data_IF_975225322307
#
_entry.id   IF_975225322307
#
_cell.length_a   1.000
_cell.length_b   1.000
_cell.length_c   1.000
_cell.angle_alpha   90.00
_cell.angle_beta   90.00
_cell.angle_gamma   90.00
#
_symmetry.space_group_name_H-M   'P 1'
#
loop_
_entity.id
_entity.type
_entity.pdbx_description
1 polymer ?
#
# COMPACT_ATOMS: atom_id res chain seq x y z
N UNK A 1 -2.52 -17.48 -36.46
CA UNK A 1 -1.29 -16.98 -35.27
C UNK A 1 -1.40 -14.94 -35.72
N UNK A 2 -1.85 -14.42 -34.98
CA UNK A 2 -1.77 -12.90 -35.60
C UNK A 2 -0.07 -12.35 -35.10
N UNK A 3 0.75 -11.87 -35.72
CA UNK A 3 1.75 -11.10 -35.46
C UNK A 3 1.30 -10.16 -34.45
N UNK A 4 2.06 -10.58 -33.39
CA UNK A 4 2.14 -9.75 -31.93
C UNK A 4 2.28 -8.19 -32.50
N UNK A 5 1.79 -6.80 -32.10
CA UNK A 5 2.13 -5.57 -32.11
C UNK A 5 3.60 -5.23 -31.90
N UNK A 6 3.99 -5.87 -31.18
CA UNK A 6 5.24 -5.87 -30.31
C UNK A 6 6.37 -7.11 -31.16
N UNK A 7 6.54 -6.73 -32.16
CA UNK A 7 7.75 -7.65 -33.27
C UNK A 7 9.17 -7.36 -32.22
N UNK A 8 9.89 -8.23 -32.43
CA UNK A 8 11.35 -7.90 -31.84
C UNK A 8 12.18 -6.65 -32.52
N UNK A 9 11.99 -6.52 -34.04
CA UNK A 9 12.20 -4.95 -34.56
C UNK A 9 12.08 -3.81 -33.95
N UNK A 10 10.54 -3.97 -33.67
CA UNK A 10 9.95 -2.45 -33.18
C UNK A 10 10.30 -2.29 -31.79
N UNK A 11 10.61 -3.13 -31.02
CA UNK A 11 10.77 -3.35 -29.54
C UNK A 11 12.72 -3.04 -29.31
N UNK A 12 13.32 -3.59 -30.53
CA UNK A 12 14.86 -3.03 -30.59
C UNK A 12 14.69 -1.51 -30.80
N UNK A 13 13.96 -1.18 -32.25
CA UNK A 13 14.08 0.50 -32.41
C UNK A 13 13.82 1.40 -31.42
N UNK A 14 12.74 1.30 -30.41
CA UNK A 14 11.78 1.84 -29.64
C UNK A 14 13.40 1.93 -28.03
N UNK A 15 13.88 0.55 -28.02
CA UNK A 15 15.48 0.02 -27.16
C UNK A 15 16.20 1.52 -27.43
N UNK A 16 16.66 1.24 -28.97
CA UNK A 16 17.81 2.02 -29.14
C UNK A 16 17.98 3.67 -29.07
N UNK A 17 16.80 3.85 -29.36
CA UNK A 17 16.22 5.53 -29.35
C UNK A 17 16.07 5.70 -27.81
N UNK A 18 16.00 4.66 -26.49
CA UNK A 18 15.47 5.21 -25.07
C UNK A 18 16.67 4.78 -24.41
N UNK A 19 16.84 6.20 -23.02
CA UNK A 19 17.88 6.23 -22.18
C UNK A 19 17.12 4.83 -20.67
N UNK A 20 15.69 4.71 -21.44
CA UNK A 20 15.38 3.66 -20.17
C UNK A 20 13.79 3.22 -20.68
N UNK A 21 13.35 2.25 -19.67
CA UNK A 21 11.90 2.11 -20.36
C UNK A 21 10.87 2.52 -20.59
N UNK A 22 10.46 3.73 -19.79
CA UNK A 22 9.57 4.60 -20.02
C UNK A 22 9.61 5.71 -21.48
N UNK A 23 10.55 5.97 -21.49
CA UNK A 23 10.81 7.07 -22.71
C UNK A 23 10.70 5.54 -24.17
N UNK A 24 11.15 4.04 -23.63
CA UNK A 24 11.19 2.84 -24.93
C UNK A 24 9.25 2.90 -25.46
N UNK A 25 8.93 2.81 -24.59
CA UNK A 25 7.50 2.62 -24.37
C UNK A 25 6.69 4.20 -24.60
N UNK A 26 6.99 5.42 -24.59
CA UNK A 26 6.44 6.56 -25.43
C UNK A 26 6.79 6.26 -26.68
N UNK A 27 7.54 5.86 -27.29
CA UNK A 27 8.40 5.50 -28.58
C UNK A 27 7.23 4.30 -29.24
N UNK A 28 6.73 3.83 -28.20
CA UNK A 28 5.92 2.94 -28.93
C UNK A 28 4.65 3.06 -29.05
N UNK A 29 4.51 4.42 -28.37
CA UNK A 29 2.95 5.05 -28.24
C UNK A 29 1.89 4.46 -27.29
N UNK A 30 2.87 3.53 -26.14
CA UNK A 30 1.90 3.21 -24.91
C UNK A 30 2.29 4.21 -23.62
N UNK A 31 1.41 4.20 -23.24
CA UNK A 31 1.42 5.21 -21.65
C UNK A 31 2.27 4.32 -20.88
N UNK A 32 3.46 5.14 -20.16
CA UNK A 32 4.55 4.26 -19.46
C UNK A 32 3.67 3.86 -17.98
N UNK A 33 2.78 4.37 -17.82
CA UNK A 33 2.49 4.15 -16.43
C UNK A 33 1.35 2.98 -16.52
N UNK A 34 0.92 2.28 -17.79
CA UNK A 34 0.22 1.82 -17.61
C UNK A 34 0.55 0.09 -17.70
N UNK A 35 -0.25 -0.83 -17.48
CA UNK A 35 0.06 -2.14 -17.02
C UNK A 35 0.73 -3.02 -18.43
N UNK A 36 0.41 -2.19 -19.50
CA UNK A 36 1.28 -3.14 -20.71
C UNK A 36 2.90 -2.98 -20.13
N UNK A 37 3.17 -1.98 -19.51
CA UNK A 37 4.84 -2.06 -19.20
C UNK A 37 5.78 -3.02 -19.16
N UNK A 38 4.70 -4.03 -17.94
CA UNK A 38 4.82 -5.48 -17.72
C UNK A 38 5.51 -6.33 -18.41
N UNK A 39 4.07 -6.34 -19.51
CA UNK A 39 3.70 -7.18 -20.72
C UNK A 39 5.31 -7.07 -21.90
N UNK A 40 5.55 -5.33 -21.81
CA UNK A 40 6.41 -5.03 -23.01
C UNK A 40 8.01 -5.50 -22.38
N UNK A 41 8.23 -5.13 -21.04
CA UNK A 41 9.40 -5.64 -20.42
C UNK A 41 9.45 -6.88 -20.41
N UNK A 42 8.41 -7.92 -20.32
CA UNK A 42 9.11 -9.09 -20.20
C UNK A 42 8.80 -9.61 -21.41
N UNK A 43 8.60 -9.07 -22.68
CA UNK A 43 8.43 -9.36 -24.07
C UNK A 43 10.03 -9.34 -24.58
N UNK A 44 10.68 -7.47 -24.34
CA UNK A 44 12.18 -7.49 -24.20
C UNK A 44 12.69 -8.49 -24.38
N UNK A 45 12.94 -8.71 -22.66
CA UNK A 45 13.75 -10.20 -22.43
C UNK A 45 13.62 -11.01 -22.65
N UNK A 46 12.36 -11.53 -23.26
CA UNK A 46 11.69 -13.10 -24.16
C UNK A 46 12.26 -13.42 -25.55
N UNK A 47 13.15 -11.69 -26.54
CA UNK A 47 13.00 -11.50 -27.60
C UNK A 47 14.32 -11.17 -27.32
N UNK A 48 15.05 -10.93 -26.57
CA UNK A 48 16.58 -10.46 -26.25
C UNK A 48 16.95 -9.12 -26.70
N UNK A 49 15.64 -8.75 -26.50
CA UNK A 49 16.08 -7.23 -26.91
C UNK A 49 17.11 -6.70 -25.53
N UNK A 50 18.37 -5.73 -26.53
CA UNK A 50 19.59 -5.05 -25.17
C UNK A 50 18.40 -4.18 -24.85
N UNK A 51 18.51 -4.10 -23.40
CA UNK A 51 18.08 -3.17 -22.75
C UNK A 51 19.28 -2.53 -21.41
N UNK A 52 20.23 -3.12 -21.69
CA UNK A 52 21.68 -2.91 -20.64
C UNK A 52 22.05 -2.01 -20.67
N UNK A 53 22.20 -0.48 -21.77
CA UNK A 53 22.03 0.64 -21.39
C UNK A 53 20.82 1.12 -20.91
N UNK A 54 19.72 0.87 -20.65
CA UNK A 54 18.83 1.46 -19.78
C UNK A 54 19.09 1.87 -18.55
N UNK A 55 18.76 3.12 -18.06
CA UNK A 55 19.38 3.58 -17.08
C UNK A 55 17.83 2.87 -15.99
N UNK A 56 18.30 3.09 -14.60
CA UNK A 56 17.76 2.11 -13.61
C UNK A 56 16.18 3.73 -13.42
N UNK A 57 15.49 3.84 -14.11
CA UNK A 57 14.15 4.56 -13.57
C UNK A 57 13.68 4.24 -12.39
N UNK A 58 12.70 5.06 -11.73
CA UNK A 58 11.54 4.65 -10.87
C UNK A 58 12.36 4.84 -9.84
N UNK A 59 13.08 5.76 -9.01
CA UNK A 59 13.32 6.43 -8.00
C UNK A 59 12.77 7.59 -8.00
N UNK A 60 11.28 7.49 -8.11
CA UNK A 60 10.55 8.98 -7.81
C UNK A 60 11.11 9.68 -6.60
N UNK A 61 11.14 8.73 -5.52
CA UNK A 61 12.10 9.00 -4.30
C UNK A 61 13.01 9.20 -4.43
N UNK A 62 14.12 9.90 -4.49
CA UNK A 62 15.60 10.02 -4.50
C UNK A 62 16.09 10.14 -3.19
N UNK A 63 17.26 10.03 -3.28
CA UNK A 63 17.62 10.21 -1.63
C UNK A 63 17.65 11.71 -1.43
N UNK A 64 18.15 12.75 -2.04
CA UNK A 64 18.06 14.36 -2.12
C UNK A 64 16.56 14.33 -1.90
N UNK A 65 15.68 13.83 -2.79
CA UNK A 65 14.07 14.56 -2.27
C UNK A 65 13.77 14.27 -1.39
N UNK A 66 14.15 12.32 -0.52
CA UNK A 66 13.51 11.94 0.57
C UNK A 66 14.44 12.89 1.88
N UNK A 67 15.54 13.49 1.69
CA UNK A 67 16.26 14.38 2.29
C UNK A 67 16.15 15.81 2.92
N UNK A 68 15.61 16.49 1.51
CA UNK A 68 14.69 17.78 1.78
C UNK A 68 13.63 17.83 2.28
N UNK A 69 12.69 16.73 2.16
CA UNK A 69 11.14 16.37 2.81
C UNK A 69 11.49 15.66 4.42
N UNK A 70 12.14 15.05 4.68
CA UNK A 70 12.42 15.21 5.91
C UNK A 70 13.01 16.03 6.74
N UNK A 71 14.41 16.86 6.28
CA UNK A 71 14.68 17.97 7.09
C UNK A 71 13.89 18.81 7.36
N UNK A 72 12.47 19.19 6.49
CA UNK A 72 11.58 19.85 6.59
C UNK A 72 10.28 19.45 6.96
N UNK A 73 10.85 18.14 7.87
CA UNK A 73 9.22 17.65 8.68
C UNK A 73 9.74 17.06 10.00
N UNK A 74 8.42 17.25 10.90
CA UNK A 74 8.97 17.09 12.45
C UNK A 74 8.29 15.18 12.15
N UNK A 75 7.63 14.77 11.39
CA UNK A 75 6.88 13.30 11.13
C UNK A 75 6.52 12.44 10.02
N UNK A 76 6.37 11.33 9.87
CA UNK A 76 6.24 10.97 8.52
C UNK A 76 5.05 10.96 7.88
N UNK A 77 3.98 11.84 8.76
CA UNK A 77 2.72 12.15 7.38
C UNK A 77 2.78 13.59 6.87
N UNK A 78 4.05 14.63 7.79
CA UNK A 78 3.91 15.29 7.30
C UNK A 78 5.05 15.21 5.83
N UNK A 79 5.99 14.38 5.91
CA UNK A 79 6.75 13.85 5.16
C UNK A 79 5.94 13.63 3.75
N UNK A 80 5.27 12.69 4.20
CA UNK A 80 4.11 12.24 2.87
C UNK A 80 3.63 13.33 2.05
N UNK A 81 2.70 14.36 3.04
CA UNK A 81 1.76 15.53 2.71
C UNK A 81 3.12 16.09 1.63
N UNK A 82 4.08 16.72 2.02
CA UNK A 82 5.12 17.20 1.22
C UNK A 82 5.72 16.52 0.16
N UNK A 83 5.73 15.61 -0.20
CA UNK A 83 6.05 14.67 -1.29
C UNK A 83 4.40 14.31 -2.20
N UNK A 84 3.56 14.97 -1.98
CA UNK A 84 1.94 14.96 -2.27
C UNK A 84 1.54 13.36 -2.23
N UNK A 85 1.74 12.97 -1.50
CA UNK A 85 1.62 11.32 -1.74
C UNK A 85 0.42 11.13 -0.73
N UNK A 86 -0.48 10.55 -1.00
CA UNK A 86 -1.86 10.05 -0.12
C UNK A 86 -1.36 9.51 1.24
N UNK A 87 -1.58 9.58 1.85
CA UNK A 87 -1.80 9.00 3.59
C UNK A 87 -2.14 8.01 3.57
N UNK A 88 -2.04 6.94 2.81
CA UNK A 88 -2.64 5.30 2.59
C UNK A 88 -1.04 4.58 3.37
N UNK A 89 -1.77 3.30 3.98
CA UNK A 89 -0.70 3.12 5.06
C UNK A 89 0.34 2.30 3.99
N UNK A 90 -0.07 1.61 2.88
CA UNK A 90 0.93 1.18 1.48
C UNK A 90 2.24 2.24 1.43
N UNK A 91 1.75 3.63 1.16
CA UNK A 91 2.50 4.35 0.86
C UNK A 91 3.12 4.71 1.91
N UNK A 92 2.99 4.99 2.96
CA UNK A 92 3.37 5.54 4.48
C UNK A 92 4.75 4.09 4.56
N UNK A 93 4.54 3.15 4.19
CA UNK A 93 5.66 1.66 4.72
C UNK A 93 6.64 1.95 3.69
N UNK A 94 6.12 2.04 2.20
CA UNK A 94 7.25 1.95 1.03
C UNK A 94 8.29 2.79 1.53
N UNK A 95 7.87 4.18 1.72
CA UNK A 95 8.83 5.98 2.03
C UNK A 95 9.19 5.53 3.19
N UNK A 96 9.08 5.13 4.33
CA UNK A 96 9.67 4.90 5.48
C UNK A 96 10.73 3.77 5.57
N UNK A 97 10.41 2.70 4.18
CA UNK A 97 11.47 1.63 4.20
C UNK A 97 12.59 2.38 3.16
N UNK A 98 12.50 3.19 1.75
CA UNK A 98 13.40 4.07 1.44
C UNK A 98 14.02 5.04 2.12
N UNK A 99 13.61 6.00 2.86
CA UNK A 99 14.25 6.77 4.12
C UNK A 99 15.85 6.06 4.95
N UNK A 100 15.27 4.72 5.57
CA UNK A 100 15.71 3.52 6.18
C UNK A 100 16.93 3.19 5.45
N UNK A 101 16.54 3.11 3.81
CA UNK A 101 17.66 2.56 3.06
C UNK A 101 18.61 3.35 2.73
N UNK A 102 18.73 4.81 2.08
CA UNK A 102 18.82 5.64 2.54
C UNK A 102 20.37 6.30 3.41
N UNK A 103 19.50 5.61 4.62
CA UNK A 103 20.27 5.96 6.25
C UNK A 103 20.09 7.72 6.47
N UNK A 104 19.16 8.17 5.78
CA UNK A 104 18.20 9.67 6.37
C UNK A 104 18.12 9.70 7.75
N UNK A 105 18.76 10.67 8.17
CA UNK A 105 18.80 10.73 10.08
C UNK A 105 16.59 11.33 10.24
N UNK A 106 15.97 10.96 10.88
CA UNK A 106 14.89 10.92 11.59
C UNK A 106 15.06 11.67 12.90
N UNK A 107 16.04 11.45 13.38
CA UNK A 107 16.16 11.62 15.06
C UNK A 107 15.26 12.89 15.45
N UNK A 108 15.47 13.96 14.93
CA UNK A 108 14.50 15.58 14.64
C UNK A 108 13.01 15.22 14.53
N UNK A 109 12.38 13.46 14.07
CA UNK A 109 10.76 13.34 14.23
C UNK A 109 10.63 13.27 15.65
N UNK A 110 9.22 14.36 16.06
CA UNK A 110 8.52 14.00 17.21
C UNK A 110 7.78 13.21 17.13
N UNK A 111 7.99 12.28 18.40
CA UNK A 111 6.84 11.26 18.57
C UNK A 111 5.65 12.16 19.05
N UNK A 112 4.42 11.81 18.34
CA UNK A 112 3.42 12.42 18.63
C UNK A 112 2.80 11.94 19.79
N UNK A 113 2.99 12.74 20.89
CA UNK A 113 3.16 12.49 22.38
C UNK A 113 1.45 11.71 22.41
N UNK A 114 1.27 10.53 23.12
CA UNK A 114 0.40 9.89 22.97
C UNK A 114 -0.71 10.74 24.31
N UNK A 115 -1.20 11.42 23.86
CA UNK A 115 -1.85 12.80 24.87
C UNK A 115 -2.73 12.57 23.92
N UNK A 116 -3.80 11.93 23.84
CA UNK A 116 -5.08 11.78 24.92
C UNK A 116 -5.32 10.79 25.99
N UNK A 117 -5.76 11.30 26.72
CA UNK A 117 -6.55 10.55 27.55
C UNK A 117 -6.76 9.05 27.05
N UNK A 118 -6.51 7.88 27.78
CA UNK A 118 -6.98 6.54 27.53
C UNK A 118 -8.26 6.79 26.94
N UNK A 119 -8.79 7.09 25.71
CA UNK A 119 -9.69 7.11 25.30
C UNK A 119 -10.70 5.69 26.23
N UNK A 120 -12.08 6.33 26.92
CA UNK A 120 -13.11 5.48 28.70
C UNK A 120 -13.06 4.77 27.14
N UNK A 121 -13.05 3.14 27.65
CA UNK A 121 -13.02 2.09 26.83
C UNK A 121 -14.55 2.19 26.46
N UNK A 122 -14.72 2.30 25.29
CA UNK A 122 -16.30 2.28 24.65
C UNK A 122 -16.60 1.19 25.49
N UNK A 123 -18.01 1.35 26.03
CA UNK A 123 -19.34 0.48 26.65
C UNK A 123 -20.15 -0.36 25.92
N UNK A 124 -20.37 -1.18 26.59
CA UNK A 124 -21.34 -2.30 25.31
C UNK A 124 -22.47 -1.30 24.63
N UNK A 125 -22.89 -0.95 25.40
CA UNK A 125 -24.07 0.21 24.72
C UNK A 125 -23.40 0.85 24.11
N UNK A 126 -22.22 1.53 24.18
CA UNK A 126 -21.95 2.58 22.93
C UNK A 126 -21.36 1.81 21.59
N UNK A 127 -21.21 0.59 21.88
CA UNK A 127 -20.81 -0.19 20.82
C UNK A 127 -21.57 -0.90 20.08
N UNK A 128 -22.70 -1.82 20.37
CA UNK A 128 -24.22 -2.63 20.37
C UNK A 128 -25.09 -1.39 19.74
N UNK A 129 -25.05 -0.48 18.53
CA UNK A 129 -25.48 0.56 18.49
C UNK A 129 -26.04 0.26 16.36
N UNK A 130 -26.65 0.43 16.28
CA UNK A 130 -27.29 0.63 14.93
C UNK A 130 -26.75 1.80 14.57
N UNK A 131 -25.98 1.52 13.52
CA UNK A 131 -25.33 2.79 12.51
C UNK A 131 -26.35 3.04 11.63
N UNK A 132 -27.11 4.06 11.67
CA UNK A 132 -27.96 4.48 10.58
C UNK A 132 -27.73 5.66 9.34
N UNK A 133 -26.23 5.81 9.75
CA UNK A 133 -25.52 6.93 8.74
C UNK A 133 -24.83 6.16 7.44
N UNK A 134 -25.23 5.94 6.77
CA UNK A 134 -24.09 5.79 5.11
C UNK A 134 -22.79 5.79 5.33
N UNK A 135 -22.57 6.68 6.09
CA UNK A 135 -21.11 7.16 5.99
C UNK A 135 -19.89 6.54 6.72
N UNK A 136 -21.22 6.06 8.12
CA UNK A 136 -20.24 5.06 9.38
C UNK A 136 -19.88 4.20 8.99
N UNK A 137 -18.29 4.05 9.18
CA UNK A 137 -17.57 2.51 9.18
C UNK A 137 -17.98 1.22 9.83
N UNK A 138 -18.21 -0.09 9.83
CA UNK A 138 -18.82 -0.92 10.44
C UNK A 138 -17.80 -1.16 11.71
N UNK A 139 -18.13 -1.44 12.70
CA UNK A 139 -17.23 -1.82 13.96
C UNK A 139 -16.40 -2.85 13.76
N UNK A 140 -15.32 -2.81 13.91
CA UNK A 140 -14.66 -4.47 13.70
C UNK A 140 -15.32 -5.65 14.46
N UNK A 141 -15.42 -6.57 13.96
CA UNK A 141 -16.79 -8.01 14.69
C UNK A 141 -16.06 -8.68 15.88
N UNK A 142 -14.80 -8.63 15.70
CA UNK A 142 -13.78 -8.73 17.25
C UNK A 142 -14.76 -7.94 18.44
N UNK A 143 -14.56 -6.52 18.23
CA UNK A 143 -15.05 -5.54 19.68
C UNK A 143 -16.53 -5.95 19.70
N UNK A 144 -17.45 -6.25 17.99
CA UNK A 144 -18.96 -6.50 18.66
C UNK A 144 -19.33 -7.71 19.82
N UNK A 145 -18.20 -8.33 19.51
CA UNK A 145 -18.17 -10.24 20.21
C UNK A 145 -17.55 -9.91 21.53
N UNK A 146 -17.01 -8.97 21.76
CA UNK A 146 -16.35 -8.70 23.06
C UNK A 146 -17.24 -7.87 24.29
N UNK A 147 -18.28 -7.07 23.46
CA UNK A 147 -19.19 -6.09 24.17
C UNK A 147 -20.30 -7.17 24.16
N UNK A 148 -20.94 -8.14 23.22
CA UNK A 148 -22.10 -8.92 23.38
C UNK A 148 -21.28 -9.98 24.85
N UNK A 149 -19.95 -10.68 24.59
CA UNK A 149 -19.64 -11.53 26.20
C UNK A 149 -19.68 -10.50 27.29
N UNK A 150 -19.29 -9.36 27.09
CA UNK A 150 -19.33 -8.40 28.38
C UNK A 150 -21.02 -8.35 29.38
N UNK A 151 -22.09 -8.82 27.61
CA UNK A 151 -23.29 -8.09 28.68
C UNK A 151 -23.86 -9.77 29.32
N UNK A 152 -22.81 -10.53 29.21
CA UNK A 152 -23.28 -12.53 29.63
C UNK A 152 -24.09 -12.88 29.01
N UNK A 153 -23.91 -12.16 27.36
CA UNK A 153 -24.61 -13.33 26.49
C UNK A 153 -23.10 -14.31 26.10
N UNK A 154 -23.25 -15.46 25.88
CA UNK A 154 -23.15 -16.85 25.94
C UNK A 154 -22.26 -16.83 24.34
N UNK A 155 -21.21 -17.54 24.19
CA UNK A 155 -20.48 -17.43 22.61
C UNK A 155 -20.74 -18.76 22.14
N UNK A 156 -22.21 -18.93 22.21
CA UNK A 156 -22.82 -19.95 20.91
C UNK A 156 -23.27 -18.81 20.10
N UNK A 157 -23.87 -20.12 18.90
CA UNK A 157 -24.98 -19.85 17.93
C UNK A 157 -26.20 -19.43 18.38
N UNK A 158 -26.92 -18.40 18.19
CA UNK A 158 -28.44 -18.47 18.45
C UNK A 158 -29.25 -19.15 17.78
N UNK A 159 -29.04 -19.88 16.67
CA UNK A 159 -29.94 -20.55 15.59
C UNK A 159 -29.86 -21.99 15.82
N UNK A 160 -28.18 -22.35 15.99
CA UNK A 160 -28.33 -23.73 15.98
C UNK A 160 -27.08 -24.25 17.08
N UNK A 161 -27.20 -23.27 18.06
CA UNK A 161 -26.27 -23.58 19.28
C UNK A 161 -24.62 -24.04 19.51
N UNK A 162 -24.09 -23.64 18.13
CA UNK A 162 -22.99 -24.29 17.63
C UNK A 162 -22.03 -22.96 18.74
N UNK A 163 -21.09 -23.95 19.94
CA UNK A 163 -20.35 -23.10 20.83
C UNK A 163 -19.04 -22.70 19.74
N UNK A 164 -18.34 -21.51 20.58
CA UNK A 164 -16.72 -21.43 20.29
C UNK A 164 -15.70 -22.08 19.62
N UNK A 165 -15.96 -23.36 19.58
CA UNK A 165 -15.13 -24.09 19.29
C UNK A 165 -15.21 -25.20 18.41
N UNK A 166 -14.87 -25.78 17.55
CA UNK A 166 -15.49 -26.91 16.24
C UNK A 166 -14.27 -27.89 16.19
N UNK A 167 -14.54 -29.30 16.24
CA UNK A 167 -13.37 -30.15 16.22
C UNK A 167 -11.83 -29.80 17.45
N UNK A 168 -12.19 -29.26 18.95
CA UNK A 168 -11.23 -28.88 19.34
C UNK A 168 -10.35 -27.37 18.99
N UNK A 169 -11.03 -27.07 17.70
CA UNK A 169 -10.50 -25.53 17.35
C UNK A 169 -11.57 -24.27 17.43
N UNK A 170 -10.98 -23.39 17.92
CA UNK A 170 -11.65 -22.02 18.28
C UNK A 170 -12.73 -21.74 16.50
N UNK A 171 -13.47 -21.00 16.76
CA UNK A 171 -13.84 -20.31 15.66
C UNK A 171 -14.06 -18.83 15.40
N UNK A 172 -13.78 -18.40 14.63
CA UNK A 172 -13.39 -18.58 13.10
C UNK A 172 -12.34 -19.49 12.83
N UNK A 173 -12.24 -20.41 12.19
CA UNK A 173 -10.91 -21.36 11.50
C UNK A 173 -9.42 -20.51 11.41
#
# INVERSE_FOLDING_TARGET
>A
MGASAYTKERLEEAARGARNLSEALERLGVDPTSSTRHYIRGRMKKLGVDTSHFEREGVKWTRAILEQAVAASTNMCEVLRRLEVDVVGGQHTHISRRIKAYGIDTSHFQVPRRGGDARPRRTAEAVLVELRDTQARRVPSDRLKQALLAQGLEECCALCGIEAVWRGKPLPL
#
